data_IF_827435004752
#
_entry.id   IF_827435004752
#
_cell.length_a   1.000
_cell.length_b   1.000
_cell.length_c   1.000
_cell.angle_alpha   90.00
_cell.angle_beta   90.00
_cell.angle_gamma   90.00
#
_symmetry.space_group_name_H-M   'P 1'
#
loop_
_entity.id
_entity.type
_entity.pdbx_description
1 polymer ?
#
# COMPACT_ATOMS: atom_id res chain seq x y z
N UNK A 1 42.35 25.72 -20.88
CA UNK A 1 42.59 25.52 -19.20
C UNK A 1 42.93 24.13 -19.18
N UNK A 2 44.42 24.24 -19.03
CA UNK A 2 45.03 22.73 -18.76
C UNK A 2 44.36 21.97 -17.50
N UNK A 3 44.65 20.90 -17.62
CA UNK A 3 44.20 19.64 -16.45
C UNK A 3 44.95 19.81 -15.30
N UNK A 4 46.14 20.27 -15.40
CA UNK A 4 46.61 20.51 -14.30
C UNK A 4 45.97 21.71 -13.41
N UNK A 5 45.20 23.25 -13.95
CA UNK A 5 44.95 23.93 -12.99
C UNK A 5 43.51 23.42 -12.43
N UNK A 6 42.84 22.76 -13.32
CA UNK A 6 41.74 21.60 -12.63
C UNK A 6 41.80 20.79 -10.76
N UNK A 7 43.22 20.19 -11.02
CA UNK A 7 43.76 19.53 -10.09
C UNK A 7 44.01 20.49 -9.33
N UNK A 8 44.90 21.30 -9.35
CA UNK A 8 45.13 22.52 -8.64
C UNK A 8 44.01 23.20 -7.61
N UNK A 9 42.85 23.37 -8.47
CA UNK A 9 41.56 24.18 -7.79
C UNK A 9 40.81 22.93 -7.26
N UNK A 10 40.92 22.01 -7.59
CA UNK A 10 40.20 20.93 -6.52
C UNK A 10 41.02 20.02 -5.05
N UNK A 11 42.45 20.50 -5.31
CA UNK A 11 43.24 19.75 -4.24
C UNK A 11 42.93 20.74 -2.73
N UNK A 12 42.51 20.17 -1.75
CA UNK A 12 41.86 20.57 -0.97
C UNK A 12 40.93 20.91 -0.49
N UNK A 13 39.94 21.07 -1.51
CA UNK A 13 38.34 21.10 -1.68
C UNK A 13 37.37 20.05 -0.87
N UNK A 14 37.17 20.19 0.10
CA UNK A 14 36.50 19.46 0.84
C UNK A 14 34.91 18.53 -0.13
N UNK A 15 34.79 16.98 -0.09
CA UNK A 15 34.10 16.91 -0.54
C UNK A 15 32.59 17.75 -0.83
N UNK A 16 31.96 17.71 -1.72
CA UNK A 16 31.04 18.96 -2.35
C UNK A 16 29.44 17.51 -2.05
N UNK A 17 29.67 15.74 -2.26
CA UNK A 17 29.05 15.31 -1.83
C UNK A 17 29.02 15.02 -0.36
N UNK A 18 27.36 14.79 0.18
CA UNK A 18 27.24 14.61 1.54
C UNK A 18 27.41 13.12 1.53
N UNK A 19 28.43 12.68 2.69
CA UNK A 19 28.69 10.94 3.40
C UNK A 19 27.44 10.80 3.43
N UNK A 20 26.91 9.50 3.84
CA UNK A 20 26.01 8.52 4.64
C UNK A 20 25.92 8.86 6.03
N UNK A 21 26.92 9.33 6.58
CA UNK A 21 27.12 9.13 8.43
C UNK A 21 26.55 11.01 8.57
N UNK A 22 26.52 11.84 7.68
CA UNK A 22 26.25 13.31 7.98
C UNK A 22 24.98 12.97 8.85
N UNK A 23 24.96 13.93 9.86
CA UNK A 23 23.63 14.25 10.27
C UNK A 23 22.96 15.14 10.06
N UNK A 24 22.82 15.76 8.75
CA UNK A 24 22.07 16.94 8.58
C UNK A 24 21.02 16.36 7.76
N UNK A 25 19.63 16.70 8.43
CA UNK A 25 18.59 16.57 8.48
C UNK A 25 17.93 16.72 6.26
N UNK A 26 17.19 16.05 6.12
CA UNK A 26 16.64 16.17 4.55
C UNK A 26 15.88 17.08 4.76
N UNK A 27 15.76 17.75 3.19
CA UNK A 27 14.88 18.49 2.82
C UNK A 27 13.19 18.38 3.05
N UNK A 28 12.47 18.97 3.23
CA UNK A 28 10.80 18.90 3.41
C UNK A 28 10.59 18.31 1.82
N UNK A 29 9.60 17.13 1.89
CA UNK A 29 9.54 16.31 0.43
C UNK A 29 10.33 15.42 0.09
N UNK A 30 11.49 15.19 0.70
CA UNK A 30 12.35 14.04 1.23
C UNK A 30 11.32 12.70 0.64
N UNK A 31 11.82 11.88 0.08
CA UNK A 31 11.21 10.74 -0.48
C UNK A 31 12.35 9.77 -0.16
N UNK A 32 12.33 9.34 1.15
CA UNK A 32 13.14 8.28 2.31
C UNK A 32 12.77 7.19 1.91
N UNK A 33 12.69 6.22 2.91
CA UNK A 33 12.57 5.02 3.01
C UNK A 33 10.80 4.51 2.87
N UNK A 34 10.46 3.32 1.77
CA UNK A 34 9.33 3.42 2.08
C UNK A 34 8.81 2.55 3.08
N UNK A 35 7.20 2.96 3.78
CA UNK A 35 6.68 2.12 4.53
C UNK A 35 5.33 1.62 3.87
N UNK A 36 4.93 0.39 4.64
CA UNK A 36 3.47 -0.40 4.33
C UNK A 36 2.65 -0.76 5.68
N UNK A 37 1.65 0.17 5.53
CA UNK A 37 0.81 -0.19 6.43
C UNK A 37 -0.54 -1.78 6.36
N UNK A 38 0.17 -2.70 6.44
CA UNK A 38 -0.74 -4.15 6.41
C UNK A 38 -2.48 -3.99 6.43
N UNK A 39 -2.64 -3.18 7.53
CA UNK A 39 -4.41 -2.57 8.47
C UNK A 39 -4.93 -1.38 7.81
N UNK A 40 -3.97 -0.79 6.56
CA UNK A 40 -4.80 -0.24 5.59
C UNK A 40 -4.97 -0.66 4.29
N UNK A 41 -3.59 -1.85 3.95
CA UNK A 41 -4.18 -2.19 2.91
C UNK A 41 -5.24 -3.30 2.15
N UNK A 42 -5.59 -3.46 1.18
CA UNK A 42 -6.75 -3.98 0.69
C UNK A 42 -6.25 -5.33 -0.38
N UNK A 43 -4.98 -5.57 -0.52
CA UNK A 43 -4.71 -6.26 -1.32
C UNK A 43 -4.67 -6.29 -2.57
N UNK A 44 -5.14 -4.27 -2.89
CA UNK A 44 -5.64 -4.21 -4.73
C UNK A 44 -4.28 -4.46 -5.43
N UNK A 45 -3.44 -4.46 -5.18
CA UNK A 45 -2.13 -4.46 -5.78
C UNK A 45 -1.94 -3.62 -7.18
N UNK A 46 -2.37 -2.33 -6.80
CA UNK A 46 -2.15 -1.34 -7.65
C UNK A 46 -0.65 -0.63 -7.65
N UNK A 47 -0.36 -0.57 -6.23
CA UNK A 47 1.61 -0.43 -6.36
C UNK A 47 1.95 -0.99 -6.67
N UNK A 48 2.04 -2.58 -7.55
CA UNK A 48 3.00 -3.37 -7.79
C UNK A 48 2.53 -3.10 -9.94
N UNK A 49 1.48 -2.88 -10.11
CA UNK A 49 1.33 -2.66 -11.21
C UNK A 49 1.89 -1.24 -11.64
N UNK A 50 1.68 -0.18 -10.92
CA UNK A 50 2.40 1.27 -11.22
C UNK A 50 3.51 1.13 -10.81
N UNK A 51 4.72 0.14 -10.69
CA UNK A 51 5.44 0.13 -10.39
C UNK A 51 6.71 -0.15 -11.62
N UNK A 52 6.83 0.38 -12.46
CA UNK A 52 7.72 0.53 -13.13
C UNK A 52 9.27 -0.33 -12.90
N UNK A 53 10.18 -0.20 -12.00
CA UNK A 53 11.33 -1.64 -11.36
C UNK A 53 10.88 -2.65 -11.01
N UNK A 54 9.19 -3.25 -10.95
CA UNK A 54 9.00 -4.26 -10.28
C UNK A 54 9.35 -3.97 -8.71
N UNK A 55 10.01 -3.33 -8.20
CA UNK A 55 10.29 -3.13 -6.93
C UNK A 55 9.22 -3.61 -5.44
N UNK A 56 7.52 -3.88 -5.97
CA UNK A 56 7.25 -3.83 -5.46
C UNK A 56 6.40 -5.39 -6.02
N UNK A 57 6.01 -6.44 -5.15
CA UNK A 57 5.62 -7.49 -5.44
C UNK A 57 4.47 -8.03 -4.65
N UNK A 58 4.07 -9.22 -5.03
CA UNK A 58 2.80 -9.70 -4.39
C UNK A 58 2.92 -11.64 -4.30
N UNK A 59 3.14 -11.98 -3.33
CA UNK A 59 3.01 -13.34 -2.86
C UNK A 59 1.55 -14.05 -2.91
N UNK A 60 0.30 -14.54 -3.42
CA UNK A 60 -1.19 -14.73 -2.97
C UNK A 60 -0.89 -16.49 -3.05
N UNK A 61 -0.19 -17.27 -2.84
CA UNK A 61 0.35 -18.60 -2.71
C UNK A 61 -0.50 -19.14 -1.34
N UNK A 62 -0.31 -18.46 -0.33
CA UNK A 62 -0.81 -18.89 0.73
C UNK A 62 -2.76 -18.45 1.03
N UNK A 63 -3.40 -19.42 1.46
CA UNK A 63 -4.76 -19.22 1.56
C UNK A 63 -4.90 -18.28 2.58
N UNK A 64 -3.75 -17.75 3.50
CA UNK A 64 -4.76 -17.02 4.78
C UNK A 64 -4.28 -15.70 4.10
N UNK A 65 -3.36 -15.00 3.70
CA UNK A 65 -3.12 -13.72 3.49
C UNK A 65 -2.34 -13.76 1.76
N UNK A 66 -2.35 -12.43 1.60
CA UNK A 66 -1.43 -11.81 0.45
C UNK A 66 0.03 -11.26 0.91
N UNK A 67 1.08 -11.98 0.81
CA UNK A 67 2.78 -11.18 1.08
C UNK A 67 2.52 -9.91 0.23
N UNK A 68 2.94 -8.67 0.61
CA UNK A 68 3.60 -7.37 -0.01
C UNK A 68 4.95 -7.90 0.35
N UNK A 69 5.78 -7.65 -0.81
CA UNK A 69 7.10 -7.93 -0.93
C UNK A 69 7.59 -6.67 -1.26
N UNK A 70 8.38 -5.56 -1.18
CA UNK A 70 9.45 -4.62 -1.62
C UNK A 70 10.98 -4.88 -1.42
N UNK A 71 11.31 -4.56 -2.65
CA UNK A 71 12.63 -4.60 -2.55
C UNK A 71 13.26 -2.84 -2.91
N UNK A 72 14.10 -2.58 -1.75
CA UNK A 72 14.17 -1.42 -1.90
C UNK A 72 15.83 -0.62 -2.94
N UNK A 73 16.16 -2.12 -3.51
CA UNK A 73 17.63 -2.00 -4.06
C UNK A 73 17.09 -1.76 -6.00
N UNK A 74 15.65 -2.16 -5.90
CA UNK A 74 15.17 -2.41 -7.17
C UNK A 74 14.22 -0.35 -7.59
N UNK A 75 14.26 0.23 -5.90
CA UNK A 75 13.27 1.29 -5.98
C UNK A 75 13.76 2.53 -7.09
N UNK A 76 13.22 3.35 -7.76
CA UNK A 76 13.30 4.51 -8.00
C UNK A 76 12.86 5.86 -7.60
N UNK A 77 12.26 5.33 -6.42
CA UNK A 77 11.58 6.28 -5.18
C UNK A 77 10.77 7.55 -6.11
N UNK A 78 9.87 6.95 -6.96
CA UNK A 78 9.59 8.20 -8.00
C UNK A 78 8.01 8.31 -6.87
N UNK A 79 7.54 7.51 -5.97
CA UNK A 79 6.64 7.80 -5.89
C UNK A 79 4.83 7.79 -6.32
N UNK A 80 4.96 6.68 -7.31
CA UNK A 80 4.01 6.14 -7.77
C UNK A 80 2.86 5.33 -7.02
N UNK A 81 3.63 4.38 -6.24
CA UNK A 81 3.12 3.20 -5.73
C UNK A 81 2.23 4.31 -4.01
N UNK A 82 2.88 5.19 -3.63
CA UNK A 82 2.43 6.12 -2.87
C UNK A 82 1.05 6.89 -3.38
N UNK A 83 1.06 7.70 -4.32
CA UNK A 83 0.39 8.89 -5.28
C UNK A 83 -0.74 7.93 -5.52
N UNK A 84 -1.18 6.57 -5.96
CA UNK A 84 -1.56 5.45 -6.37
C UNK A 84 -2.48 4.78 -5.04
N UNK A 85 -2.25 4.66 -4.10
CA UNK A 85 -2.70 4.03 -3.01
C UNK A 85 -3.87 4.27 -2.95
N UNK A 86 -5.00 3.25 -2.57
CA UNK A 86 -6.44 4.25 -2.37
C UNK A 86 -6.92 4.34 -1.52
N UNK A 87 -6.24 3.32 -0.40
CA UNK A 87 -6.03 3.72 1.22
C UNK A 87 -5.00 4.30 1.98
N UNK A 88 -4.39 5.38 1.00
CA UNK A 88 -2.64 5.09 1.53
C UNK A 88 -2.10 4.37 2.57
N UNK A 89 -2.23 3.51 2.36
CA UNK A 89 -1.04 1.98 2.90
C UNK A 89 0.34 2.45 2.97
N UNK A 90 0.60 2.92 1.95
CA UNK A 90 1.62 3.52 1.49
C UNK A 90 2.62 4.62 1.74
N UNK A 91 3.52 4.96 2.64
CA UNK A 91 4.17 6.10 2.45
C UNK A 91 5.83 6.30 2.72
N UNK A 92 5.88 7.25 2.61
CA UNK A 92 7.74 7.22 2.86
C UNK A 92 8.22 8.00 3.92
N UNK A 93 8.74 7.60 4.43
CA UNK A 93 9.57 8.49 5.93
C UNK A 93 10.40 9.18 5.70
N UNK A 94 10.39 10.19 6.14
CA UNK A 94 11.79 11.12 6.04
C UNK A 94 13.50 10.55 6.52
N UNK A 95 13.85 9.27 6.20
CA UNK A 95 14.88 8.48 7.11
C UNK A 95 15.84 8.18 5.97
N UNK A 96 17.24 8.21 6.20
CA UNK A 96 17.64 7.99 4.96
C UNK A 96 17.90 6.19 4.44
N UNK A 97 17.78 5.85 3.41
CA UNK A 97 17.97 4.24 3.20
C UNK A 97 19.53 3.66 3.70
N UNK A 98 18.80 2.65 4.43
CA UNK A 98 19.66 2.09 4.75
C UNK A 98 21.05 1.47 3.67
N UNK A 99 21.84 2.19 4.36
CA UNK A 99 23.81 1.77 3.38
C UNK A 99 24.23 0.80 3.90
N UNK A 100 23.91 -0.38 3.51
CA UNK A 100 24.77 -1.46 3.63
C UNK A 100 24.66 -2.39 2.38
N UNK A 101 25.64 -3.73 2.91
CA UNK A 101 26.00 -4.59 1.90
C UNK A 101 25.06 -5.92 1.97
N UNK A 102 24.38 -5.76 2.53
CA UNK A 102 23.24 -6.83 3.40
C UNK A 102 22.23 -6.46 2.37
N UNK A 103 22.16 -7.44 1.34
CA UNK A 103 20.43 -7.15 0.83
C UNK A 103 19.35 -7.22 1.96
N UNK A 104 19.28 -8.07 2.38
CA UNK A 104 18.31 -8.91 3.26
C UNK A 104 18.04 -7.40 4.17
N UNK A 105 18.53 -6.54 4.52
CA UNK A 105 18.06 -5.51 5.18
C UNK A 105 17.46 -4.61 4.09
N UNK A 106 17.33 -4.23 3.06
CA UNK A 106 16.83 -3.70 1.77
C UNK A 106 15.52 -4.18 1.08
N UNK A 107 15.03 -5.61 1.57
CA UNK A 107 13.99 -6.29 1.83
C UNK A 107 12.72 -6.01 2.67
N UNK A 108 11.56 -5.52 2.38
CA UNK A 108 10.35 -5.40 3.86
C UNK A 108 9.33 -6.51 3.16
N UNK A 109 8.66 -7.34 3.93
CA UNK A 109 7.81 -8.14 3.61
C UNK A 109 6.37 -7.75 4.87
N UNK A 110 5.38 -7.24 4.51
CA UNK A 110 4.07 -7.71 5.22
C UNK A 110 3.02 -8.05 4.49
N UNK A 111 2.25 -8.46 5.88
CA UNK A 111 1.14 -9.82 5.11
C UNK A 111 0.05 -8.70 5.22
N UNK A 112 -1.12 -8.94 4.49
CA UNK A 112 -2.60 -8.54 4.49
C UNK A 112 -3.40 -9.64 4.57
N UNK A 113 -3.85 -10.04 5.89
CA UNK A 113 -4.91 -11.23 6.17
C UNK A 113 -6.62 -11.08 5.34
N UNK A 114 -6.89 -12.34 4.68
CA UNK A 114 -7.84 -12.87 4.82
C UNK A 114 -8.71 -12.35 5.99
N UNK A 115 -10.33 -12.20 5.51
CA UNK A 115 -11.08 -12.79 6.65
C UNK A 115 -12.00 -13.32 5.90
N UNK A 116 -12.91 -14.04 6.52
CA UNK A 116 -14.12 -15.11 5.87
C UNK A 116 -15.37 -14.15 5.64
N UNK A 117 -15.98 -14.05 4.67
CA UNK A 117 -17.48 -12.95 4.12
C UNK A 117 -18.35 -13.94 5.49
N UNK A 118 -18.99 -12.84 6.04
CA UNK A 118 -19.77 -13.00 6.90
C UNK A 118 -21.00 -14.03 6.80
N UNK A 119 -21.20 -14.39 5.24
CA UNK A 119 -22.32 -15.13 4.54
C UNK A 119 -22.16 -16.51 4.21
N UNK A 120 -20.93 -16.14 3.73
CA UNK A 120 -20.52 -17.85 2.46
C UNK A 120 -19.20 -18.08 2.95
N UNK A 121 -18.57 -17.22 4.11
CA UNK A 121 -17.29 -17.86 4.56
C UNK A 121 -15.93 -17.92 3.37
N UNK A 122 -16.11 -17.47 2.33
CA UNK A 122 -14.86 -17.48 1.28
C UNK A 122 -13.81 -16.04 1.63
N UNK A 123 -12.82 -16.23 1.05
CA UNK A 123 -11.90 -15.26 2.31
C UNK A 123 -12.13 -13.75 1.05
N UNK A 124 -12.30 -13.00 1.82
CA UNK A 124 -12.15 -11.27 1.36
C UNK A 124 -11.11 -10.78 2.50
N UNK A 125 -10.75 -9.74 1.93
CA UNK A 125 -9.84 -8.17 1.99
C UNK A 125 -10.82 -7.32 2.65
N UNK A 126 -11.53 -6.68 3.59
CA UNK A 126 -12.35 -5.83 3.78
C UNK A 126 -11.88 -4.41 3.39
N UNK A 127 -12.57 -3.42 3.17
CA UNK A 127 -12.23 -2.12 3.39
C UNK A 127 -11.76 -1.66 4.46
N UNK A 128 -10.47 -0.98 4.78
CA UNK A 128 -10.03 -0.80 6.34
C UNK A 128 -10.87 0.43 6.51
N UNK A 129 -11.53 0.75 7.97
CA UNK A 129 -12.44 1.74 8.69
C UNK A 129 -12.06 3.07 8.04
N UNK A 130 -10.74 3.80 8.41
CA UNK A 130 -10.67 4.82 7.87
C UNK A 130 -10.76 5.29 6.34
N UNK A 131 -10.65 4.04 5.40
CA UNK A 131 -11.29 4.50 3.97
C UNK A 131 -12.46 4.62 3.91
N UNK A 132 -12.96 3.69 4.55
CA UNK A 132 -14.64 3.86 4.54
C UNK A 132 -14.85 5.02 5.50
N UNK A 133 -14.41 5.97 6.30
CA UNK A 133 -14.92 7.37 6.94
C UNK A 133 -14.57 8.09 5.67
N UNK A 134 -13.55 7.85 4.79
CA UNK A 134 -13.22 9.37 4.18
C UNK A 134 -14.05 8.96 2.44
N UNK A 135 -14.49 7.67 2.31
CA UNK A 135 -15.70 7.69 1.08
C UNK A 135 -16.77 8.36 1.92
N UNK A 136 -17.30 7.74 2.90
CA UNK A 136 -18.41 8.33 3.45
C UNK A 136 -18.84 9.64 4.39
N UNK A 137 -17.66 10.27 4.65
CA UNK A 137 -17.59 11.60 4.90
C UNK A 137 -18.36 11.65 6.54
N UNK A 138 -17.74 10.55 7.96
CA UNK A 138 -18.24 10.48 9.16
C UNK A 138 -18.97 9.90 9.77
N UNK A 139 -19.96 9.57 8.82
CA UNK A 139 -21.33 8.81 9.74
C UNK A 139 -20.99 7.00 8.38
N UNK A 140 -20.58 6.42 9.10
CA UNK A 140 -21.02 5.17 8.51
C UNK A 140 -21.87 4.48 9.09
N UNK A 141 -22.62 4.38 8.35
CA UNK A 141 -23.54 3.19 8.48
C UNK A 141 -23.62 2.11 8.81
N UNK A 142 -24.46 1.17 10.24
CA UNK A 142 -24.19 0.26 9.69
C UNK A 142 -24.36 -1.05 9.17
N UNK A 143 -25.28 -0.15 8.45
CA UNK A 143 -25.56 -1.26 7.14
C UNK A 143 -24.24 -1.32 6.06
N UNK A 144 -23.66 -0.43 5.97
CA UNK A 144 -22.38 -0.21 4.85
C UNK A 144 -20.97 -1.32 5.82
N UNK A 145 -20.92 -0.97 6.91
CA UNK A 145 -20.51 -1.82 8.24
C UNK A 145 -20.55 -3.21 7.75
N UNK A 146 -21.88 -3.67 7.37
CA UNK A 146 -22.29 -5.20 7.31
C UNK A 146 -22.00 -5.20 6.17
N UNK A 147 -21.99 -4.72 5.18
CA UNK A 147 -21.79 -4.97 3.53
C UNK A 147 -20.23 -5.18 3.07
N UNK A 148 -19.33 -4.22 3.54
CA UNK A 148 -18.14 -3.86 3.91
C UNK A 148 -17.25 -6.34 4.35
N UNK A 149 -18.37 -6.42 5.14
CA UNK A 149 -17.66 -7.90 5.56
C UNK A 149 -18.28 -8.72 4.37
N UNK A 150 -19.11 -8.88 3.42
CA UNK A 150 -19.66 -9.57 2.47
C UNK A 150 -18.32 -9.67 1.40
N UNK A 151 -18.67 -10.70 0.82
CA UNK A 151 -17.97 -10.83 -0.47
C UNK A 151 -18.48 -10.59 -1.89
N UNK A 152 -18.22 -10.06 -3.08
CA UNK A 152 -18.80 -9.25 -3.98
C UNK A 152 -20.25 -10.19 -4.33
N UNK A 153 -20.48 -11.67 -4.32
CA UNK A 153 -21.18 -12.41 -4.71
C UNK A 153 -22.28 -11.97 -3.62
N UNK A 154 -22.07 -11.80 -2.63
CA UNK A 154 -23.08 -11.98 -1.88
C UNK A 154 -23.25 -10.36 -1.46
N UNK A 155 -22.62 -9.34 -1.80
CA UNK A 155 -23.22 -8.14 -2.12
C UNK A 155 -24.11 -7.95 -2.88
N UNK A 156 -23.79 -9.13 -4.20
CA UNK A 156 -24.69 -8.08 -5.27
C UNK A 156 -25.89 -9.01 -5.05
N UNK A 157 -26.18 -10.46 -4.37
CA UNK A 157 -27.17 -11.01 -4.14
C UNK A 157 -27.95 -10.45 -3.56
N UNK A 158 -27.47 -9.81 -2.32
CA UNK A 158 -28.55 -8.70 -1.03
C UNK A 158 -28.93 -7.40 -1.68
N UNK A 159 -28.31 -6.80 -2.46
CA UNK A 159 -28.74 -5.63 -3.60
C UNK A 159 -29.82 -6.31 -4.31
N UNK A 160 -29.38 -7.31 -5.59
CA UNK A 160 -30.96 -8.16 -5.99
C UNK A 160 -32.03 -8.60 -5.44
N UNK A 161 -31.61 -8.75 -3.90
CA UNK A 161 -33.26 -9.17 -2.82
C UNK A 161 -33.65 -8.01 -3.29
N UNK A 162 -33.17 -6.90 -2.33
CA UNK A 162 -33.70 -5.57 -1.65
C UNK A 162 -34.54 -4.92 -2.77
N UNK A 163 -33.53 -5.00 -4.46
CA UNK A 163 -34.44 -4.78 -5.71
C UNK A 163 -35.85 -5.85 -6.05
N UNK A 164 -35.64 -6.28 -6.02
CA UNK A 164 -37.03 -7.46 -5.88
C UNK A 164 -38.15 -7.18 -4.56
N UNK A 165 -37.80 -7.18 -3.50
CA UNK A 165 -38.58 -6.41 -2.56
C UNK A 165 -39.03 -5.34 -3.00
N UNK A 166 -38.32 -4.00 -2.93
CA UNK A 166 -38.58 -3.05 -3.81
C UNK A 166 -39.68 -2.75 -4.58
N UNK A 167 -39.99 -3.97 -5.59
CA UNK A 167 -40.85 -4.09 -7.16
C UNK A 167 -42.02 -4.89 -6.86
N UNK A 168 -41.59 -5.97 -6.09
CA UNK A 168 -43.03 -6.92 -5.22
C UNK A 168 -43.72 -6.48 -4.71
N UNK A 169 -43.44 -5.80 -3.25
CA UNK A 169 -43.67 -5.39 -1.94
C UNK A 169 -43.77 -7.12 -1.53
N UNK A 170 -42.89 -7.72 -2.14
CA UNK A 170 -43.00 -9.19 -1.39
C UNK A 170 -41.59 -9.15 -0.58
N UNK A 171 -41.41 -9.82 0.42
CA UNK A 171 -39.98 -9.92 1.33
C UNK A 171 -39.58 -11.05 1.04
N UNK A 172 -38.51 -11.66 0.18
CA UNK A 172 -38.06 -12.93 -0.18
C UNK A 172 -37.33 -13.91 1.11
N UNK A 173 -37.92 -14.62 1.48
CA UNK A 173 -37.28 -15.04 2.56
C UNK A 173 -36.07 -16.13 2.48
N UNK A 174 -34.81 -15.49 2.71
CA UNK A 174 -33.60 -16.17 2.32
C UNK A 174 -33.40 -17.25 3.02
N UNK A 175 -33.07 -18.57 2.33
CA UNK A 175 -32.78 -20.01 2.84
C UNK A 175 -31.54 -19.64 3.50
N UNK A 176 -31.12 -20.08 4.69
CA UNK A 176 -29.76 -20.00 5.41
C UNK A 176 -29.28 -21.32 4.75
#
# INVERSE_FOLDING_TARGET
MGILNLVFRNFGRNSRTRLPADLVPYPEGYRGTLTHDGGLCTGCQTCGYVCSPSAITFDTSDPAFIAWQYFAEQCSFCGRCVEYCPTHAISFIAESPIVTGDRSLHHLANRVYYHPCARCGRPIIPLPVPALVRLYREQLPEELKSLNQLCEKCRSRQASERIKEGQTGIKVKVKE
#
